data_IF_270897794906
#
_entry.id   IF_270897794906
#
_cell.length_a   1.000
_cell.length_b   1.000
_cell.length_c   1.000
_cell.angle_alpha   90.00
_cell.angle_beta   90.00
_cell.angle_gamma   90.00
#
_symmetry.space_group_name_H-M   'P 1'
#
loop_
_entity.id
_entity.type
_entity.pdbx_description
1 polymer ?
#
# COMPACT_ATOMS: atom_id res chain seq x y z
N UNK A 1 -8.34 -17.14 -11.34
CA UNK A 1 -7.52 -16.13 -10.58
C UNK A 1 -6.42 -15.51 -10.84
N UNK A 2 -7.10 -13.80 -10.89
CA UNK A 2 -6.43 -12.50 -11.45
C UNK A 2 -5.28 -11.90 -10.79
N UNK A 3 -4.05 -12.57 -10.76
CA UNK A 3 -2.81 -12.07 -11.10
C UNK A 3 -1.97 -12.68 -12.17
N UNK A 4 -2.60 -13.23 -13.37
CA UNK A 4 -1.92 -13.45 -14.48
C UNK A 4 -0.90 -12.20 -15.22
N UNK A 5 0.38 -12.74 -15.51
CA UNK A 5 1.45 -11.42 -15.56
C UNK A 5 2.18 -11.13 -14.42
N UNK A 6 1.80 -11.20 -13.51
CA UNK A 6 2.16 -10.29 -12.30
C UNK A 6 3.53 -10.98 -11.50
N UNK A 7 4.83 -10.32 -11.67
CA UNK A 7 5.89 -11.03 -10.93
C UNK A 7 5.80 -10.79 -9.16
N UNK A 8 5.59 -11.79 -8.43
CA UNK A 8 5.70 -11.44 -7.52
C UNK A 8 7.59 -11.34 -6.89
N UNK A 9 7.78 -10.81 -5.71
CA UNK A 9 8.81 -11.01 -5.27
C UNK A 9 8.32 -10.77 -3.54
N UNK A 10 9.90 -11.55 -3.21
CA UNK A 10 10.36 -11.43 -1.53
C UNK A 10 10.84 -9.87 -1.26
N UNK A 11 10.32 -9.20 -0.53
CA UNK A 11 10.63 -7.20 0.08
C UNK A 11 10.54 -7.33 0.62
N UNK A 12 11.40 -6.76 1.78
CA UNK A 12 11.98 -6.53 2.93
C UNK A 12 11.92 -4.71 2.67
N UNK A 13 11.03 -4.46 3.94
CA UNK A 13 10.44 -2.84 4.09
C UNK A 13 9.96 -2.95 5.58
N UNK A 14 9.78 -1.52 5.93
CA UNK A 14 9.11 -1.05 7.26
C UNK A 14 7.79 -0.51 6.76
N UNK A 15 6.81 -1.08 7.13
CA UNK A 15 4.96 -0.84 7.68
C UNK A 15 4.70 0.75 8.12
N UNK A 16 4.86 1.75 7.53
CA UNK A 16 4.56 2.73 8.01
C UNK A 16 3.24 3.59 7.55
N UNK A 17 2.52 4.19 8.77
CA UNK A 17 0.98 5.41 8.57
C UNK A 17 1.58 6.68 8.22
N UNK A 18 0.88 7.17 7.28
CA UNK A 18 0.74 8.42 7.19
C UNK A 18 -0.65 9.03 7.00
N UNK A 19 -0.53 10.32 7.98
CA UNK A 19 -1.70 11.00 8.22
C UNK A 19 -2.02 11.56 6.91
N UNK A 20 -3.50 11.33 6.64
CA UNK A 20 -4.56 12.06 5.22
C UNK A 20 -4.22 13.66 5.42
N UNK A 21 -3.65 14.22 5.05
CA UNK A 21 -4.45 15.72 4.79
C UNK A 21 -5.06 16.35 3.50
N UNK A 22 -6.37 17.04 4.01
CA UNK A 22 -6.83 17.33 2.83
C UNK A 22 -6.55 18.51 2.13
N UNK A 23 -7.09 18.75 1.20
CA UNK A 23 -6.69 20.11 0.54
C UNK A 23 -6.94 21.44 0.97
N UNK A 24 -7.58 21.70 1.84
CA UNK A 24 -7.40 22.83 2.90
C UNK A 24 -6.13 22.58 3.95
N UNK A 25 -5.13 21.70 3.65
CA UNK A 25 -4.30 21.77 4.82
C UNK A 25 -4.73 20.79 6.13
N UNK A 26 -6.24 20.32 6.07
CA UNK A 26 -6.31 19.56 7.26
C UNK A 26 -6.40 18.38 7.65
N UNK A 27 -5.85 17.65 8.34
CA UNK A 27 -5.57 16.14 9.24
C UNK A 27 -7.06 15.71 9.16
N UNK A 28 -7.19 14.80 8.44
CA UNK A 28 -8.36 14.08 8.78
C UNK A 28 -8.24 12.92 9.73
N UNK A 29 -8.78 12.83 10.93
CA UNK A 29 -8.77 11.91 12.08
C UNK A 29 -9.51 10.36 11.53
N UNK A 30 -8.42 9.11 11.76
CA UNK A 30 -8.90 7.65 11.00
C UNK A 30 -8.97 7.79 9.59
N UNK A 31 -8.20 8.39 9.02
CA UNK A 31 -8.20 8.77 7.47
C UNK A 31 -6.55 8.47 7.03
N UNK A 32 -5.60 7.85 7.79
CA UNK A 32 -4.14 7.57 7.32
C UNK A 32 -4.41 6.37 6.05
N UNK A 33 -3.25 6.76 5.47
CA UNK A 33 -2.94 5.76 4.37
C UNK A 33 -1.59 5.35 4.79
N UNK A 34 -1.27 3.92 4.24
CA UNK A 34 -0.78 3.04 4.45
C UNK A 34 0.83 2.90 3.71
N UNK A 35 1.85 2.82 3.90
CA UNK A 35 3.37 2.81 2.90
C UNK A 35 4.09 1.91 3.46
N UNK A 36 4.66 1.50 2.52
CA UNK A 36 5.38 0.05 2.73
C UNK A 36 7.14 0.77 2.22
N UNK A 37 7.91 0.80 3.12
CA UNK A 37 9.02 2.09 2.83
C UNK A 37 10.06 0.98 2.83
N UNK A 38 11.22 1.00 1.65
CA UNK A 38 11.98 0.17 1.15
C UNK A 38 12.85 1.12 0.92
N UNK A 39 14.11 0.78 1.59
CA UNK A 39 15.42 1.89 1.54
C UNK A 39 14.59 3.51 1.90
N UNK A 40 15.25 4.28 1.15
CA UNK A 40 14.42 5.48 1.00
C UNK A 40 13.07 5.82 -0.15
N UNK A 41 12.42 4.79 -0.52
CA UNK A 41 11.29 4.77 -0.98
C UNK A 41 9.90 4.44 -0.60
N UNK A 42 8.94 5.30 -0.52
CA UNK A 42 7.49 4.81 0.19
C UNK A 42 6.91 4.25 -1.36
N UNK A 43 6.35 3.06 -0.48
CA UNK A 43 4.97 2.59 -1.87
C UNK A 43 3.63 2.61 -1.16
N UNK A 44 3.09 3.28 -1.70
CA UNK A 44 1.50 3.22 -1.13
C UNK A 44 0.74 1.66 -0.85
N UNK A 45 0.36 1.19 -0.43
CA UNK A 45 -0.03 -0.13 -0.13
C UNK A 45 -1.48 -0.08 -0.26
N UNK A 46 -1.94 -0.38 -1.52
CA UNK A 46 -2.76 -0.84 -2.69
C UNK A 46 -3.47 -2.45 -1.86
N UNK A 47 -4.64 -1.75 -1.17
CA UNK A 47 -5.50 -2.91 -0.58
C UNK A 47 -6.72 -3.51 -2.07
N UNK A 48 -6.58 -4.59 -1.95
CA UNK A 48 -7.55 -5.21 -3.17
C UNK A 48 -8.09 -6.44 -2.24
N UNK A 49 -9.29 -6.98 -3.35
CA UNK A 49 -9.80 -8.06 -2.69
C UNK A 49 -9.25 -9.49 -2.24
N UNK A 50 -7.67 -9.59 -3.44
CA UNK A 50 -6.83 -10.86 -3.49
C UNK A 50 -5.43 -10.51 -2.40
N UNK A 51 -5.74 -9.40 -1.95
CA UNK A 51 -4.31 -8.83 -0.69
C UNK A 51 -4.77 -9.08 0.50
N UNK A 52 -3.64 -8.97 1.59
CA UNK A 52 -4.10 -8.13 2.62
C UNK A 52 -4.64 -7.07 2.88
N UNK A 53 -4.83 -7.39 3.76
CA UNK A 53 -6.49 -6.13 4.31
C UNK A 53 -5.54 -4.82 5.14
N UNK A 54 -5.98 -3.69 5.35
CA UNK A 54 -5.54 -2.95 6.74
C UNK A 54 -5.48 -3.89 8.09
N UNK A 55 -6.30 -4.43 8.20
CA UNK A 55 -6.77 -5.20 9.38
C UNK A 55 -5.26 -6.03 10.02
N UNK A 56 -5.37 -6.84 8.88
CA UNK A 56 -3.67 -7.98 8.88
C UNK A 56 -2.44 -7.15 8.91
N UNK A 57 -2.33 -5.69 8.36
CA UNK A 57 -1.29 -4.79 8.26
C UNK A 57 -0.81 -4.56 9.78
N UNK A 58 -1.71 -4.10 10.18
CA UNK A 58 -2.02 -3.08 11.70
C UNK A 58 -1.20 -4.00 12.30
N UNK A 59 -0.90 -4.73 12.86
CA UNK A 59 -0.19 -5.40 13.83
C UNK A 59 1.63 -5.37 13.62
N UNK A 60 1.52 -5.25 12.25
CA UNK A 60 3.03 -4.82 11.90
C UNK A 60 3.55 -3.44 11.34
N UNK A 61 2.59 -2.31 12.00
CA UNK A 61 3.07 -0.98 11.88
C UNK A 61 4.25 -0.54 12.72
N UNK A 62 5.06 0.06 11.77
CA UNK A 62 6.37 0.68 12.29
C UNK A 62 7.54 -0.70 12.63
N UNK A 63 7.36 -1.96 11.97
CA UNK A 63 8.00 -2.87 11.89
C UNK A 63 8.82 -3.17 10.82
N UNK A 64 10.03 -3.78 10.74
CA UNK A 64 10.42 -3.92 9.73
C UNK A 64 9.96 -5.36 9.38
N UNK A 65 9.45 -5.68 8.25
CA UNK A 65 8.91 -7.00 7.97
C UNK A 65 9.34 -7.67 6.46
N UNK A 66 9.26 -9.44 6.46
CA UNK A 66 9.74 -9.38 4.91
C UNK A 66 7.93 -10.00 4.59
N UNK A 67 7.70 -9.39 3.09
CA UNK A 67 6.29 -9.89 2.46
C UNK A 67 6.67 -10.62 0.84
N UNK A 68 5.72 -11.41 0.80
CA UNK A 68 5.30 -11.39 -0.33
C UNK A 68 4.30 -10.11 -1.38
N UNK A 69 4.97 -9.83 -2.51
CA UNK A 69 4.23 -8.65 -2.90
C UNK A 69 4.48 -8.46 -4.14
N UNK A 70 3.81 -7.98 -5.26
CA UNK A 70 4.05 -6.92 -5.96
C UNK A 70 4.31 -5.53 -6.32
N UNK A 71 5.07 -4.78 -7.26
CA UNK A 71 5.14 -3.66 -7.17
C UNK A 71 4.64 -2.92 -8.57
N UNK A 72 3.78 -1.63 -8.87
CA UNK A 72 3.77 -1.29 -9.66
C UNK A 72 3.00 0.31 -9.66
N UNK A 73 2.88 0.88 -10.76
CA UNK A 73 2.53 2.36 -10.92
C UNK A 73 1.36 2.35 -11.54
N UNK A 74 0.40 3.16 -10.73
CA UNK A 74 -1.01 3.71 -11.35
C UNK A 74 -1.80 4.48 -10.27
N UNK A 75 -2.98 3.67 -10.46
CA UNK A 75 -3.85 4.37 -9.51
C UNK A 75 -4.12 3.93 -8.27
N UNK A 76 -4.19 5.04 -6.88
CA UNK A 76 -4.37 4.32 -6.12
C UNK A 76 -5.63 4.21 -5.05
N UNK A 77 -6.70 4.75 -5.49
CA UNK A 77 -8.34 4.94 -5.36
C UNK A 77 -8.95 4.19 -5.88
N UNK A 78 -8.75 4.29 -7.06
CA UNK A 78 -10.00 4.15 -7.98
C UNK A 78 -9.52 3.37 -9.41
N UNK A 79 -10.32 2.05 -9.66
CA UNK A 79 -9.91 1.81 -11.37
C UNK A 79 -10.92 2.59 -12.44
N UNK A 80 -12.02 3.84 -11.74
CA UNK A 80 -12.54 4.38 -12.39
C UNK A 80 -11.96 5.92 -12.59
N UNK A 81 -11.73 6.08 -14.11
CA UNK A 81 -11.11 7.19 -14.64
C UNK A 81 -11.75 8.88 -14.55
N UNK A 82 -13.13 8.71 -14.27
CA UNK A 82 -14.14 10.20 -13.80
C UNK A 82 -13.56 10.27 -12.36
N UNK A 83 -13.51 9.49 -11.60
CA UNK A 83 -13.01 9.69 -10.21
C UNK A 83 -11.49 10.39 -10.01
N UNK A 84 -11.54 11.60 -9.30
CA UNK A 84 -10.15 12.10 -8.87
C UNK A 84 -9.60 10.69 -8.16
N UNK A 85 -8.29 10.12 -8.85
CA UNK A 85 -8.00 8.81 -8.29
C UNK A 85 -6.08 9.97 -8.11
N UNK A 86 -5.92 9.32 -7.02
CA UNK A 86 -4.52 9.68 -6.55
C UNK A 86 -3.06 8.60 -7.37
N UNK A 87 -2.32 9.05 -8.32
CA UNK A 87 -1.07 7.92 -8.96
C UNK A 87 -0.57 7.94 -8.40
N UNK A 88 0.56 6.65 -8.28
CA UNK A 88 1.81 6.69 -8.31
C UNK A 88 2.39 5.51 -7.86
N UNK A 89 3.68 5.37 -7.10
CA UNK A 89 4.30 3.59 -6.89
C UNK A 89 3.42 3.02 -5.57
N UNK A 90 2.64 2.19 -6.15
CA UNK A 90 2.13 1.03 -5.05
C UNK A 90 2.90 -0.25 -4.97
N UNK A 91 2.44 -0.74 -3.92
CA UNK A 91 2.72 -2.37 -3.66
C UNK A 91 1.17 -3.15 -3.12
N UNK A 92 1.49 -4.07 -3.59
CA UNK A 92 0.17 -5.28 -3.06
C UNK A 92 0.89 -6.18 -2.39
N UNK A 93 0.24 -6.14 -1.38
CA UNK A 93 1.37 -7.15 -0.36
C UNK A 93 -0.09 -8.29 -0.33
N UNK A 94 0.45 -9.55 -0.48
CA UNK A 94 -0.47 -10.50 -0.70
C UNK A 94 0.19 -11.75 0.70
N UNK A 95 1.13 -11.73 1.09
CA UNK A 95 1.16 -12.32 2.17
C UNK A 95 2.80 -11.61 3.32
N UNK A 96 2.34 -12.08 4.22
CA UNK A 96 3.57 -11.71 5.30
C UNK A 96 4.70 -13.01 5.25
N UNK A 97 5.81 -13.00 4.83
CA UNK A 97 6.76 -13.65 5.19
C UNK A 97 7.96 -13.37 6.17
N UNK A 98 7.81 -12.71 7.05
CA UNK A 98 8.54 -12.26 8.48
C UNK A 98 8.25 -13.63 9.12
#
# INVERSE_FOLDING_TARGET
>A
MKFQGVDFEEIKGRLIEVPFVNKGGRRIDGAASLFFQVATQNYFVKVTTDSLSRANLNPYLNQLITVKAYRAVGAWDSDDPMVQSRVGDYIVIVKILD
#
